data_IF_428149645194
#
_entry.id   IF_428149645194
#
_cell.length_a   1.000
_cell.length_b   1.000
_cell.length_c   1.000
_cell.angle_alpha   90.00
_cell.angle_beta   90.00
_cell.angle_gamma   90.00
#
_symmetry.space_group_name_H-M   'P 1'
#
loop_
_entity.id
_entity.type
_entity.pdbx_description
1 polymer ?
#
# COMPACT_ATOMS: atom_id res chain seq x y z
N UNK A 1 -17.71 46.03 -9.42
CA UNK A 1 -17.93 45.05 -8.25
C UNK A 1 -17.12 43.94 -8.51
N UNK A 2 -15.49 43.57 -8.07
CA UNK A 2 -14.81 42.47 -8.40
C UNK A 2 -15.57 41.35 -7.12
N UNK A 3 -15.10 40.02 -7.88
CA UNK A 3 -15.88 39.03 -7.68
C UNK A 3 -14.72 38.68 -6.60
N UNK A 4 -14.45 38.03 -6.02
CA UNK A 4 -13.27 37.77 -4.80
C UNK A 4 -12.38 36.46 -5.32
N UNK A 5 -11.55 36.35 -5.77
CA UNK A 5 -10.59 35.32 -6.04
C UNK A 5 -11.25 34.23 -5.51
N UNK A 6 -11.18 32.83 -6.37
CA UNK A 6 -11.83 32.16 -5.50
C UNK A 6 -10.55 31.37 -5.06
N UNK A 7 -11.06 31.41 -3.84
CA UNK A 7 -9.57 30.35 -2.94
C UNK A 7 -9.57 29.31 -3.85
N UNK A 8 -8.09 28.81 -4.30
CA UNK A 8 -7.93 27.47 -4.64
C UNK A 8 -7.55 26.82 -3.62
N UNK A 9 -8.84 26.00 -3.62
CA UNK A 9 -8.94 25.15 -2.51
C UNK A 9 -7.35 24.40 -2.72
N UNK A 10 -6.56 24.17 -1.88
CA UNK A 10 -5.17 23.80 -1.92
C UNK A 10 -5.82 22.78 -0.97
N UNK A 11 -6.35 21.34 -1.50
CA UNK A 11 -6.27 20.19 -1.10
C UNK A 11 -5.45 19.63 0.00
N UNK A 12 -5.65 19.58 0.99
CA UNK A 12 -4.96 19.31 2.23
C UNK A 12 -4.48 17.69 1.53
N UNK A 13 -3.18 17.65 1.70
CA UNK A 13 -1.57 16.75 0.97
C UNK A 13 -2.06 15.81 2.11
N UNK A 14 -2.49 14.64 2.09
CA UNK A 14 -2.14 13.43 2.77
C UNK A 14 -1.03 13.09 3.00
N UNK A 15 -0.30 13.50 4.23
CA UNK A 15 1.09 13.16 4.11
C UNK A 15 1.30 11.71 4.43
N UNK A 16 0.53 11.07 5.16
CA UNK A 16 1.01 9.58 5.77
C UNK A 16 -0.31 8.94 5.39
N UNK A 17 -0.02 7.35 5.23
CA UNK A 17 -1.33 6.56 5.04
C UNK A 17 -0.69 5.46 5.89
N UNK A 18 -1.35 5.32 6.61
CA UNK A 18 -0.88 3.85 7.39
C UNK A 18 -1.59 2.84 8.16
N UNK A 19 -1.48 1.82 7.95
CA UNK A 19 -2.51 0.46 7.90
C UNK A 19 -1.42 -0.66 9.20
N UNK A 20 -1.89 -0.97 10.28
CA UNK A 20 -0.68 -1.41 11.36
C UNK A 20 -1.16 -3.14 10.95
N UNK A 21 -2.28 -3.32 10.99
CA UNK A 21 -2.25 -4.66 10.52
C UNK A 21 -3.66 -5.67 9.89
N UNK A 22 -3.37 -5.26 8.33
CA UNK A 22 -4.04 -6.33 7.36
C UNK A 22 -3.83 -7.92 7.44
N UNK A 23 -4.81 -8.35 7.91
CA UNK A 23 -4.89 -9.48 7.95
C UNK A 23 -5.48 -10.70 6.59
N UNK A 24 -5.80 -10.03 5.68
CA UNK A 24 -6.17 -10.90 4.34
C UNK A 24 -5.85 -9.74 3.27
N UNK A 25 -5.92 -10.31 2.18
CA UNK A 25 -4.95 -10.17 0.58
C UNK A 25 -6.28 -9.11 0.17
N UNK A 26 -7.37 -9.06 0.47
CA UNK A 26 -8.50 -8.29 0.61
C UNK A 26 -8.19 -7.15 1.00
N UNK A 27 -8.46 -6.95 2.12
CA UNK A 27 -7.87 -5.95 2.99
C UNK A 27 -6.62 -5.27 2.50
N UNK A 28 -5.60 -6.10 1.85
CA UNK A 28 -4.30 -5.33 1.78
C UNK A 28 -4.34 -4.66 0.20
N UNK A 29 -5.54 -5.09 -0.52
CA UNK A 29 -5.71 -4.62 -1.99
C UNK A 29 -6.57 -3.21 -1.85
N UNK A 30 -7.60 -3.68 -0.63
CA UNK A 30 -8.46 -1.93 -1.13
C UNK A 30 -7.94 -1.18 -0.28
N UNK A 31 -7.01 -1.32 0.81
CA UNK A 31 -5.64 -0.04 1.31
C UNK A 31 -4.93 0.13 -0.06
N UNK A 32 -4.60 -0.68 -1.11
CA UNK A 32 -3.66 0.05 -2.03
C UNK A 32 -4.89 1.05 -2.91
N UNK A 33 -6.05 0.42 -2.97
CA UNK A 33 -6.86 0.88 -3.99
C UNK A 33 -6.95 2.64 -3.09
N UNK A 34 -7.31 2.36 -1.91
CA UNK A 34 -7.48 3.40 -1.41
C UNK A 34 -6.14 4.74 -1.60
N UNK A 35 -4.92 4.00 -1.26
CA UNK A 35 -3.72 4.89 -1.27
C UNK A 35 -3.67 5.44 -3.03
N UNK A 36 -4.27 4.78 -3.90
CA UNK A 36 -3.75 5.07 -5.41
C UNK A 36 -5.28 6.16 -5.54
N UNK A 37 -6.57 6.70 -5.12
CA UNK A 37 -7.25 6.88 -4.97
C UNK A 37 -6.80 8.26 -4.30
N UNK A 38 -6.16 8.62 -3.11
CA UNK A 38 -5.76 9.50 -2.12
C UNK A 38 -4.51 9.89 -2.24
N UNK A 39 -4.01 8.84 -2.52
CA UNK A 39 -2.32 9.63 -2.81
C UNK A 39 -1.47 10.34 -2.14
N UNK A 40 -1.23 10.00 -0.83
CA UNK A 40 -0.62 10.20 0.13
C UNK A 40 1.11 10.23 0.23
N UNK A 41 1.39 11.13 0.29
CA UNK A 41 3.04 11.41 -0.17
C UNK A 41 3.86 10.17 0.91
N UNK A 42 4.11 9.30 1.56
CA UNK A 42 4.06 8.08 2.22
C UNK A 42 2.77 7.44 2.21
N UNK A 43 3.16 5.87 1.91
CA UNK A 43 2.62 4.73 2.36
C UNK A 43 3.02 3.96 2.88
N UNK A 44 2.65 3.79 4.36
CA UNK A 44 3.36 2.30 5.40
C UNK A 44 2.13 1.09 5.80
N UNK A 45 2.76 -0.05 5.38
CA UNK A 45 1.63 -1.09 5.39
C UNK A 45 2.20 -2.15 5.97
N UNK A 46 1.48 -2.44 7.37
CA UNK A 46 1.94 -3.81 7.78
C UNK A 46 0.74 -4.65 8.18
N UNK A 47 0.71 -6.17 7.28
CA UNK A 47 0.21 -7.19 7.13
C UNK A 47 0.55 -8.30 7.86
N UNK A 48 -0.27 -9.01 8.21
CA UNK A 48 -0.16 -10.46 8.62
C UNK A 48 -0.97 -11.28 8.60
N UNK A 49 -0.93 -11.65 7.09
CA UNK A 49 -1.65 -12.46 6.51
C UNK A 49 -2.01 -14.15 7.60
N UNK A 50 -3.40 -13.98 7.91
CA UNK A 50 -3.94 -15.57 8.47
C UNK A 50 -3.22 -16.49 7.29
N UNK A 51 -3.05 -18.49 7.98
CA UNK A 51 -2.72 -19.34 7.12
C UNK A 51 -3.81 -19.45 6.12
N UNK A 52 -5.24 -19.30 5.92
CA UNK A 52 -6.10 -19.46 5.07
C UNK A 52 -5.83 -18.77 3.83
N UNK A 53 -5.18 -17.55 3.84
CA UNK A 53 -4.93 -16.32 2.73
C UNK A 53 -3.75 -16.71 1.93
N UNK A 54 -2.68 -17.72 3.04
CA UNK A 54 -1.79 -18.49 2.40
C UNK A 54 -1.77 -19.27 1.30
N UNK A 55 -1.45 -19.47 0.02
CA UNK A 55 -0.98 -20.69 -0.55
C UNK A 55 -0.07 -21.38 -0.57
N UNK A 56 0.02 -22.93 0.09
CA UNK A 56 1.07 -23.86 -0.07
C UNK A 56 1.68 -24.50 0.88
N UNK A 57 1.89 -25.56 1.00
CA UNK A 57 1.78 -26.48 2.50
C UNK A 57 3.52 -26.61 3.60
N UNK A 58 3.99 -25.76 2.47
CA UNK A 58 5.36 -25.43 3.11
C UNK A 58 5.96 -23.58 3.31
N UNK A 59 6.27 -23.63 4.31
CA UNK A 59 7.19 -22.01 4.52
C UNK A 59 7.47 -21.67 3.48
N UNK A 60 8.45 -21.82 2.57
CA UNK A 60 8.59 -21.37 1.24
C UNK A 60 7.82 -21.56 0.48
N UNK A 61 6.90 -21.98 0.19
CA UNK A 61 5.79 -21.94 -0.80
C UNK A 61 4.89 -20.78 -0.47
N UNK A 62 4.63 -20.89 0.84
CA UNK A 62 3.48 -19.54 1.33
C UNK A 62 4.34 -18.10 1.43
N UNK A 63 5.87 -17.98 1.54
CA UNK A 63 6.53 -16.76 1.44
C UNK A 63 6.58 -16.71 -0.08
N UNK A 64 6.88 -17.80 -0.92
CA UNK A 64 6.43 -17.31 -2.61
C UNK A 64 5.24 -16.91 -2.74
N UNK A 65 4.28 -17.45 -2.62
CA UNK A 65 2.52 -16.71 -2.51
C UNK A 65 2.92 -15.40 -2.11
N UNK A 66 2.62 -15.38 -0.90
CA UNK A 66 3.05 -13.97 0.12
C UNK A 66 3.77 -12.96 -0.85
N UNK A 67 5.45 -13.09 -1.80
CA UNK A 67 6.15 -12.26 -2.49
C UNK A 67 5.14 -11.85 -3.74
N UNK A 68 4.61 -12.78 -4.92
CA UNK A 68 3.97 -13.02 -5.75
C UNK A 68 2.45 -11.52 -5.66
N UNK A 69 1.86 -12.00 -4.61
CA UNK A 69 0.73 -11.44 -4.04
C UNK A 69 1.22 -9.87 -3.93
N UNK A 70 2.42 -9.67 -3.50
CA UNK A 70 2.86 -8.58 -3.01
C UNK A 70 3.66 -7.21 -4.29
N UNK A 71 3.80 -8.09 -5.10
CA UNK A 71 4.45 -7.51 -6.29
C UNK A 71 3.45 -7.48 -7.26
N UNK A 72 2.42 -8.18 -7.45
CA UNK A 72 1.10 -7.47 -7.96
C UNK A 72 0.57 -6.76 -7.36
N UNK A 73 0.30 -6.12 -5.82
CA UNK A 73 -0.25 -4.88 -5.76
C UNK A 73 1.13 -3.78 -5.43
N UNK A 74 2.29 -4.25 -6.12
CA UNK A 74 3.11 -3.34 -6.31
C UNK A 74 2.86 -2.62 -7.88
N UNK A 75 2.80 -3.29 -8.31
CA UNK A 75 2.12 -3.45 -10.52
C UNK A 75 1.38 -1.97 -10.16
N UNK A 76 0.40 -2.66 -9.48
CA UNK A 76 -1.21 -1.65 -9.44
C UNK A 76 -0.94 -0.19 -8.81
N UNK A 77 0.54 0.06 -8.40
CA UNK A 77 0.50 1.59 -7.57
C UNK A 77 1.99 2.12 -8.22
N UNK A 78 2.65 1.43 -9.19
CA UNK A 78 3.82 1.68 -10.00
C UNK A 78 3.73 3.14 -10.42
N UNK A 79 2.52 3.09 -11.13
CA UNK A 79 2.34 4.10 -11.70
C UNK A 79 2.53 5.86 -10.70
N UNK A 80 2.52 5.37 -9.54
CA UNK A 80 2.28 6.52 -8.63
C UNK A 80 3.45 6.80 -7.56
N UNK A 81 3.75 5.12 -7.15
CA UNK A 81 4.81 4.91 -6.08
C UNK A 81 5.72 4.93 -6.55
N UNK A 82 7.33 4.74 -5.95
CA UNK A 82 8.11 4.18 -5.60
C UNK A 82 8.44 3.54 -4.54
N UNK A 83 9.05 1.83 -4.40
CA UNK A 83 9.43 1.21 -3.46
C UNK A 83 10.24 1.94 -2.71
N UNK A 84 10.60 1.86 -1.35
CA UNK A 84 11.10 2.24 -0.36
C UNK A 84 11.90 1.43 -0.13
N UNK A 85 11.27 0.49 0.54
CA UNK A 85 11.39 -0.95 1.87
C UNK A 85 10.55 -2.51 1.42
N UNK A 86 11.12 -3.39 2.35
CA UNK A 86 10.34 -4.57 2.34
C UNK A 86 10.91 -5.05 3.56
N UNK A 87 10.01 -5.38 4.22
CA UNK A 87 10.65 -6.65 4.97
C UNK A 87 9.18 -7.73 5.01
N UNK A 88 10.29 -9.23 4.91
CA UNK A 88 9.23 -10.53 4.88
C UNK A 88 10.02 -10.93 5.66
N UNK A 89 8.50 -12.27 6.82
CA UNK A 89 8.50 -13.06 7.77
C UNK A 89 7.25 -13.78 7.11
N UNK A 90 7.71 -15.26 8.00
CA UNK A 90 6.70 -16.53 7.54
C UNK A 90 5.20 -16.05 7.19
N UNK A 91 4.46 -15.19 8.10
CA UNK A 91 3.09 -14.82 8.24
C UNK A 91 2.71 -13.25 8.09
N UNK A 92 4.11 -12.44 7.67
CA UNK A 92 3.81 -10.88 7.83
C UNK A 92 4.87 -10.13 6.79
N UNK A 93 4.48 -9.34 6.19
CA UNK A 93 5.27 -8.28 5.87
C UNK A 93 5.09 -7.02 6.13
N UNK A 94 6.39 -6.40 5.75
CA UNK A 94 6.00 -4.29 5.88
C UNK A 94 6.42 -3.93 5.06
N UNK A 95 5.87 -3.19 3.85
CA UNK A 95 6.05 -2.16 3.13
C UNK A 95 5.81 -0.80 3.39
N UNK A 96 7.37 0.01 2.63
CA UNK A 96 6.79 1.40 2.72
C UNK A 96 6.68 1.75 1.60
N UNK A 97 6.26 2.63 0.78
CA UNK A 97 6.47 3.68 -0.50
C UNK A 97 6.01 4.82 -0.36
N UNK A 98 6.55 5.71 -1.18
CA UNK A 98 6.79 7.26 -1.78
C UNK A 98 6.40 7.63 -2.53
N UNK A 99 4.79 8.72 -2.16
CA UNK A 99 4.85 8.75 -3.74
C UNK A 99 5.95 9.78 -4.97
N UNK A 100 5.71 9.32 -6.29
CA UNK A 100 6.87 9.48 -6.77
C UNK A 100 6.74 11.15 -7.63
N UNK A 101 7.99 11.77 -7.46
CA UNK A 101 7.89 12.98 -8.21
C UNK A 101 8.05 12.96 -9.10
N UNK A 102 6.84 14.17 -9.53
CA UNK A 102 6.31 14.53 -10.91
C UNK A 102 7.60 15.37 -11.85
#
# INVERSE_FOLDING_TARGET
ADAPTIWGVRCALIHHLTSPHLCSKAGVRDFFELASAVRPVRVRLFAELVDSELTGDSRTSRLADLRSFMEDCLRQVAAHYTFDSADTKCEWYRLTLKLRAK
#
